data_IF_040915115406
#
_entry.id   IF_040915115406
#
_cell.length_a   1.000
_cell.length_b   1.000
_cell.length_c   1.000
_cell.angle_alpha   90.00
_cell.angle_beta   90.00
_cell.angle_gamma   90.00
#
_symmetry.space_group_name_H-M   'P 1'
#
loop_
_entity.id
_entity.type
_entity.pdbx_description
1 polymer ?
#
# COMPACT_ATOMS: atom_id res chain seq x y z
N UNK A 1 4.08 6.45 -19.64
CA UNK A 1 2.79 6.31 -18.52
C UNK A 1 3.04 4.88 -17.89
N UNK A 2 2.36 4.58 -16.56
CA UNK A 2 2.41 3.53 -15.61
C UNK A 2 1.38 2.96 -15.38
N UNK A 3 0.93 2.08 -14.80
CA UNK A 3 -0.20 1.20 -14.76
C UNK A 3 -0.24 0.12 -13.80
N UNK A 4 -1.01 -0.37 -13.11
CA UNK A 4 -1.34 -1.61 -12.76
C UNK A 4 -2.37 -2.27 -13.32
N UNK A 5 -2.27 -3.77 -13.48
CA UNK A 5 -3.60 -4.90 -14.16
C UNK A 5 -3.77 -5.41 -12.72
N UNK A 6 -4.82 -5.85 -12.77
CA UNK A 6 -5.47 -6.47 -11.31
C UNK A 6 -5.88 -8.04 -12.24
N UNK A 7 -5.29 -9.35 -11.45
CA UNK A 7 -5.71 -10.16 -11.87
C UNK A 7 -6.78 -11.02 -11.09
N UNK A 8 -7.65 -10.42 -9.90
CA UNK A 8 -8.36 -11.30 -9.23
C UNK A 8 -8.60 -12.36 -8.16
N UNK A 9 -6.86 -11.18 -7.23
CA UNK A 9 -6.16 -12.35 -6.30
C UNK A 9 -5.51 -13.49 -6.91
N UNK A 10 -5.27 -13.98 -8.18
CA UNK A 10 -4.22 -14.89 -8.78
C UNK A 10 -3.03 -14.03 -9.13
N UNK A 11 -1.88 -14.45 -8.50
CA UNK A 11 -0.63 -13.80 -9.09
C UNK A 11 -0.25 -13.81 -10.48
N UNK A 12 -1.07 -13.28 -10.73
CA UNK A 12 -1.18 -13.11 -12.29
C UNK A 12 -1.24 -11.71 -12.86
N UNK A 13 -1.50 -10.52 -11.88
CA UNK A 13 -1.45 -8.92 -11.73
C UNK A 13 -0.16 -8.45 -12.06
N UNK A 14 -0.11 -7.18 -12.72
CA UNK A 14 0.82 -6.73 -13.72
C UNK A 14 0.98 -5.46 -12.94
N UNK A 15 2.35 -4.96 -12.68
CA UNK A 15 2.82 -3.43 -13.12
C UNK A 15 3.27 -3.17 -15.02
N UNK A 16 2.77 -2.37 -15.04
CA UNK A 16 3.44 -2.11 -16.89
C UNK A 16 3.26 -0.48 -17.52
N UNK A 17 4.17 -0.62 -18.26
CA UNK A 17 4.52 0.88 -18.69
C UNK A 17 4.55 0.92 -20.18
N UNK A 18 4.68 2.16 -20.60
CA UNK A 18 4.35 2.16 -22.28
C UNK A 18 5.24 3.89 -22.71
N UNK A 19 4.92 3.93 -23.69
CA UNK A 19 5.25 5.74 -24.34
C UNK A 19 3.93 5.78 -24.31
N UNK A 20 3.71 7.76 -24.38
CA UNK A 20 2.69 8.10 -23.95
C UNK A 20 1.48 7.97 -25.61
N UNK A 21 2.19 7.50 -26.71
CA UNK A 21 1.68 7.35 -27.93
C UNK A 21 1.13 5.96 -27.67
N UNK A 22 1.28 5.02 -26.89
CA UNK A 22 0.68 3.98 -26.31
C UNK A 22 1.71 3.22 -26.94
N UNK A 23 3.27 3.28 -27.39
CA UNK A 23 4.26 2.56 -27.59
C UNK A 23 4.86 1.60 -26.77
N UNK A 24 5.92 0.41 -27.31
CA UNK A 24 6.79 0.42 -25.95
C UNK A 24 5.94 -0.32 -25.09
N UNK A 25 4.93 -1.16 -24.75
CA UNK A 25 4.70 -2.06 -24.03
C UNK A 25 5.47 -2.83 -23.11
N UNK A 26 5.59 -2.32 -22.18
CA UNK A 26 6.57 -3.56 -21.08
C UNK A 26 5.76 -3.60 -19.77
N UNK A 27 5.96 -5.35 -19.41
CA UNK A 27 5.99 -5.34 -17.97
C UNK A 27 7.14 -5.88 -17.05
N UNK A 28 6.92 -4.71 -16.23
CA UNK A 28 8.15 -4.25 -15.28
C UNK A 28 7.73 -5.33 -13.65
N UNK A 29 7.04 -5.84 -13.56
CA UNK A 29 6.53 -6.76 -12.83
C UNK A 29 5.08 -7.69 -12.86
N UNK A 30 4.78 -9.22 -12.90
CA UNK A 30 3.82 -10.25 -13.60
C UNK A 30 3.82 -10.83 -12.33
N UNK A 31 3.93 -10.95 -11.40
CA UNK A 31 3.68 -11.30 -10.35
C UNK A 31 2.65 -10.94 -8.77
N UNK A 32 1.90 -9.70 -9.37
CA UNK A 32 1.23 -9.11 -8.11
C UNK A 32 0.03 -9.82 -7.90
N UNK A 33 -0.40 -9.78 -7.07
CA UNK A 33 -1.43 -10.76 -6.65
C UNK A 33 -3.02 -9.57 -6.48
N UNK A 34 -2.91 -8.18 -6.18
CA UNK A 34 -4.11 -7.45 -5.96
C UNK A 34 -3.33 -5.96 -6.05
N UNK A 35 -2.45 -5.38 -7.05
CA UNK A 35 -2.03 -4.09 -7.44
C UNK A 35 -3.52 -2.99 -7.11
N UNK A 36 -2.86 -2.31 -6.50
CA UNK A 36 -4.23 -1.22 -6.46
C UNK A 36 -3.77 0.44 -6.88
N UNK A 37 -2.66 0.34 -7.06
CA UNK A 37 -2.58 1.79 -7.26
C UNK A 37 -0.41 2.30 -7.34
N UNK A 38 -0.42 2.60 -8.35
CA UNK A 38 0.83 2.78 -8.69
C UNK A 38 1.42 4.46 -8.43
N UNK A 39 2.48 5.13 -7.73
CA UNK A 39 2.96 6.31 -7.85
C UNK A 39 4.49 6.16 -8.53
N UNK A 40 4.71 7.51 -9.06
CA UNK A 40 6.25 7.94 -9.94
C UNK A 40 6.83 8.91 -8.97
N UNK A 41 8.11 8.89 -8.39
CA UNK A 41 8.77 10.06 -7.67
C UNK A 41 9.51 10.93 -8.83
N UNK A 42 9.43 12.19 -8.44
CA UNK A 42 10.82 12.95 -9.04
C UNK A 42 11.84 12.38 -9.57
N UNK A 43 12.40 11.16 -8.53
CA UNK A 43 13.48 10.97 -8.76
C UNK A 43 13.84 9.83 -9.65
N UNK A 44 12.43 9.44 -10.37
CA UNK A 44 11.89 8.34 -11.42
C UNK A 44 12.17 6.88 -10.49
N UNK A 45 11.93 7.22 -9.13
CA UNK A 45 11.25 5.81 -8.82
C UNK A 45 9.65 5.24 -8.65
N UNK A 46 9.58 4.08 -9.00
CA UNK A 46 8.04 3.49 -9.27
C UNK A 46 8.13 2.51 -8.01
N UNK A 47 6.29 3.44 -7.42
CA UNK A 47 5.89 2.55 -6.02
C UNK A 47 5.06 1.79 -6.13
N UNK A 48 4.18 0.86 -5.72
CA UNK A 48 3.08 0.54 -6.08
C UNK A 48 2.46 -0.36 -4.52
N UNK A 49 1.06 -0.48 -4.39
CA UNK A 49 0.49 -1.12 -3.30
C UNK A 49 -0.15 -2.45 -4.17
N UNK A 50 -0.04 -3.59 -3.56
CA UNK A 50 -0.32 -4.58 -3.47
C UNK A 50 -1.32 -5.04 -2.31
N UNK A 51 -2.33 -5.21 -2.39
CA UNK A 51 -3.50 -5.80 -0.89
C UNK A 51 -3.65 -7.10 -1.27
N UNK A 52 -2.95 -8.14 -2.03
CA UNK A 52 -3.25 -8.85 -2.01
C UNK A 52 -1.83 -10.07 -1.21
N UNK A 53 -1.24 -9.30 -1.20
CA UNK A 53 0.68 -10.04 -0.87
C UNK A 53 0.76 -9.04 0.37
N UNK A 54 0.13 -8.21 0.38
CA UNK A 54 0.28 -7.33 1.70
C UNK A 54 1.40 -6.83 1.64
N UNK A 55 1.89 -6.27 0.20
CA UNK A 55 3.12 -5.16 0.42
C UNK A 55 3.13 -3.81 -0.19
N UNK A 56 3.87 -3.14 -0.03
CA UNK A 56 4.36 -1.77 -1.03
C UNK A 56 5.67 -1.73 -1.58
N UNK A 57 5.90 -2.33 -2.66
CA UNK A 57 6.91 -2.46 -3.72
C UNK A 57 7.32 -1.36 -4.11
N UNK A 58 8.95 -1.03 -4.41
CA UNK A 58 9.47 -0.23 -5.57
C UNK A 58 10.74 -0.77 -6.48
N UNK A 59 10.70 -0.08 -7.75
CA UNK A 59 11.68 -0.28 -8.41
C UNK A 59 12.22 0.86 -9.42
N UNK A 60 13.05 0.73 -10.06
CA UNK A 60 13.63 1.47 -11.06
C UNK A 60 12.63 1.68 -12.55
N UNK A 61 12.76 2.39 -12.96
CA UNK A 61 10.88 2.47 -14.50
C UNK A 61 11.68 1.46 -15.17
N UNK A 62 12.47 1.07 -14.92
CA UNK A 62 12.69 0.08 -16.21
C UNK A 62 12.56 -1.46 -15.70
N UNK A 63 12.22 -1.54 -14.57
CA UNK A 63 12.03 -2.85 -13.69
C UNK A 63 13.04 -3.43 -12.38
N UNK A 64 14.54 -2.51 -13.01
CA UNK A 64 15.31 -2.72 -11.93
C UNK A 64 15.33 -2.77 -10.91
N UNK A 65 16.22 -3.13 -9.93
CA UNK A 65 16.37 -2.59 -8.47
C UNK A 65 15.00 -2.73 -7.90
N UNK A 66 14.18 -4.04 -8.10
CA UNK A 66 13.00 -4.51 -7.23
C UNK A 66 12.80 -4.78 -5.69
N UNK A 67 12.61 -4.21 -5.40
CA UNK A 67 12.00 -3.97 -3.79
C UNK A 67 10.94 -4.35 -2.67
N UNK A 68 10.84 -4.51 -1.91
CA UNK A 68 9.69 -4.71 -0.91
C UNK A 68 10.02 -3.82 0.24
N UNK A 69 9.54 -2.27 -0.05
CA UNK A 69 9.15 -1.39 0.70
C UNK A 69 9.23 -1.40 2.40
N UNK A 70 7.85 -1.66 2.12
CA UNK A 70 6.95 -2.11 3.46
C UNK A 70 6.08 -3.47 3.24
N UNK A 71 5.85 -4.46 3.95
CA UNK A 71 4.85 -5.60 4.58
C UNK A 71 4.16 -5.66 5.93
N UNK A 72 2.84 -6.94 5.43
CA UNK A 72 2.96 -7.11 6.86
C UNK A 72 3.41 -8.15 7.77
N UNK A 73 3.37 -7.92 8.85
CA UNK A 73 4.32 -8.83 9.83
C UNK A 73 3.41 -10.13 10.51
N UNK A 74 4.07 -11.03 10.45
CA UNK A 74 3.47 -12.25 11.16
C UNK A 74 3.59 -12.42 12.44
N UNK A 75 3.14 -12.44 13.60
CA UNK A 75 2.97 -12.43 14.93
C UNK A 75 2.21 -13.54 15.63
N UNK A 76 3.42 -14.44 15.98
CA UNK A 76 3.04 -15.97 16.88
C UNK A 76 2.50 -15.81 17.81
N UNK A 77 0.94 -15.93 18.06
CA UNK A 77 0.57 -16.05 19.37
C UNK A 77 0.20 -17.31 20.15
N UNK A 78 0.41 -17.29 21.58
CA UNK A 78 0.19 -18.70 22.01
C UNK A 78 -1.32 -19.09 21.82
N UNK A 79 -1.70 -20.61 21.45
CA UNK A 79 -2.81 -21.09 21.67
C UNK A 79 -3.23 -21.98 22.80
N UNK A 80 -3.97 -21.66 23.32
CA UNK A 80 -4.64 -22.10 25.11
C UNK A 80 -5.07 -23.49 24.54
N UNK A 81 -5.63 -23.76 23.83
CA UNK A 81 -6.39 -24.58 23.67
C UNK A 81 -5.64 -26.29 22.65
N UNK A 82 -4.10 -25.57 21.94
CA UNK A 82 -3.18 -26.75 21.51
C UNK A 82 -2.18 -25.93 21.27
N UNK A 83 -1.27 -25.83 22.77
CA UNK A 83 -0.05 -24.90 22.21
C UNK A 83 0.78 -25.36 21.59
N UNK A 84 0.63 -26.59 20.78
CA UNK A 84 1.52 -26.90 19.62
C UNK A 84 1.61 -26.51 18.63
N UNK A 85 0.37 -25.98 18.53
CA UNK A 85 0.12 -25.25 17.38
C UNK A 85 -0.42 -23.73 17.28
N UNK A 86 0.56 -22.71 17.74
CA UNK A 86 0.47 -21.54 17.76
C UNK A 86 -0.57 -21.00 16.79
N UNK A 87 -1.45 -19.39 17.14
CA UNK A 87 -2.01 -18.96 16.42
C UNK A 87 -1.43 -17.87 15.53
N UNK A 88 -1.86 -17.32 14.36
CA UNK A 88 -1.05 -16.19 13.44
C UNK A 88 -1.59 -15.15 13.09
N UNK A 89 -1.40 -14.09 13.59
CA UNK A 89 -1.86 -12.88 13.74
C UNK A 89 -1.18 -12.04 13.11
N UNK A 90 -1.79 -11.34 11.89
CA UNK A 90 -1.16 -10.59 11.14
C UNK A 90 -1.33 -9.11 11.24
N UNK A 91 0.17 -8.62 11.36
CA UNK A 91 -0.17 -6.73 11.33
C UNK A 91 0.71 -6.18 11.25
N UNK A 92 1.11 -4.84 11.12
CA UNK A 92 2.16 -3.80 10.00
C UNK A 92 0.91 -3.57 8.60
N UNK A 93 1.64 -3.73 7.20
CA UNK A 93 0.58 -3.36 6.77
C UNK A 93 -0.42 -4.33 6.28
N UNK A 94 -1.71 -4.11 5.87
CA UNK A 94 -2.83 -5.00 6.18
C UNK A 94 -3.61 -4.30 4.61
N UNK A 95 -3.95 -4.98 3.48
CA UNK A 95 -5.23 -4.03 2.59
C UNK A 95 -4.44 -2.74 2.09
N UNK A 96 -3.45 -2.30 1.65
CA UNK A 96 -3.02 -1.20 1.12
C UNK A 96 -4.22 -0.96 0.02
N UNK A 97 -3.91 0.44 -0.58
CA UNK A 97 -4.55 1.36 -1.37
C UNK A 97 -4.72 2.14 -2.00
N UNK A 98 -4.31 3.39 -1.71
CA UNK A 98 -3.82 4.58 -2.32
C UNK A 98 -2.20 4.46 -2.36
N UNK A 99 -1.27 5.25 -3.10
CA UNK A 99 -0.35 5.35 -2.50
C UNK A 99 0.33 7.12 -3.15
N UNK A 100 1.11 7.47 -2.59
CA UNK A 100 1.72 8.71 -3.42
C UNK A 100 3.19 9.24 -2.56
N UNK A 101 3.75 9.94 -3.52
CA UNK A 101 5.19 9.73 -2.72
C UNK A 101 5.48 11.65 -2.62
N UNK A 102 6.27 12.06 -1.68
CA UNK A 102 6.72 12.85 -1.60
C UNK A 102 8.58 13.18 -1.05
N UNK A 103 9.00 13.17 -2.86
CA UNK A 103 10.36 12.82 -3.03
C UNK A 103 11.05 14.34 -2.84
N UNK A 104 10.41 14.91 -2.24
CA UNK A 104 11.23 16.79 -2.04
C UNK A 104 11.39 16.29 0.09
N UNK A 105 10.35 16.11 0.37
CA UNK A 105 10.15 15.76 1.83
C UNK A 105 10.62 14.47 2.52
N UNK A 106 11.28 13.03 1.05
CA UNK A 106 11.67 12.04 1.13
C UNK A 106 10.80 11.07 1.93
N UNK A 107 9.14 11.27 1.95
CA UNK A 107 8.42 10.41 2.56
C UNK A 107 7.20 9.90 1.52
N UNK A 108 6.65 8.72 1.70
CA UNK A 108 5.71 7.74 0.70
C UNK A 108 4.45 7.47 1.67
N UNK A 109 3.21 7.56 1.28
CA UNK A 109 2.18 7.77 1.95
C UNK A 109 1.46 6.37 1.30
N UNK A 110 0.71 6.00 1.99
CA UNK A 110 -0.77 5.02 1.67
C UNK A 110 -1.66 5.24 2.36
N UNK A 111 -3.22 4.75 1.99
CA UNK A 111 -3.66 4.25 2.49
C UNK A 111 -3.84 2.91 3.09
N UNK A 112 -4.97 2.36 3.75
CA UNK A 112 -5.10 1.34 4.57
C UNK A 112 -6.42 1.11 4.98
N UNK A 113 -7.16 0.14 4.29
CA UNK A 113 -8.61 -0.50 4.14
C UNK A 113 -8.70 -0.43 5.66
N UNK A 114 -10.05 0.05 6.42
CA UNK A 114 -10.70 -0.77 7.50
C UNK A 114 -11.41 -1.87 7.03
N UNK A 115 -11.37 -2.98 7.92
CA UNK A 115 -12.35 -3.49 7.78
C UNK A 115 -13.30 -3.80 8.82
N UNK A 116 -14.85 -4.29 8.99
CA UNK A 116 -15.48 -4.77 9.57
C UNK A 116 -15.59 -6.49 8.75
N UNK A 117 -14.43 -7.18 8.32
CA UNK A 117 -14.22 -8.19 7.98
C UNK A 117 -14.72 -9.59 8.95
N UNK A 118 -15.99 -9.76 8.46
CA UNK A 118 -16.74 -10.93 9.99
C UNK A 118 -16.33 -12.24 8.51
N UNK A 119 -15.39 -13.06 8.52
CA UNK A 119 -15.03 -14.56 7.91
C UNK A 119 -15.99 -15.51 8.48
N UNK A 120 -17.12 -15.63 7.66
CA UNK A 120 -18.42 -16.65 8.12
C UNK A 120 -17.67 -17.60 8.85
N UNK A 121 -17.63 -17.79 10.57
CA UNK A 121 -17.43 -19.13 11.08
C UNK A 121 -15.63 -18.55 11.60
N UNK A 122 -15.65 -16.91 11.48
CA UNK A 122 -14.11 -16.64 11.51
C UNK A 122 -14.15 -15.36 12.95
N UNK A 123 -12.74 -15.34 13.85
CA UNK A 123 -12.83 -13.56 14.41
C UNK A 123 -13.38 -12.71 13.59
N UNK A 124 -13.97 -12.10 13.99
CA UNK A 124 -13.79 -11.31 13.43
C UNK A 124 -12.61 -10.12 13.43
N UNK A 125 -11.39 -9.81 12.59
CA UNK A 125 -10.76 -8.43 12.86
C UNK A 125 -10.87 -7.70 12.59
N UNK A 126 -11.37 -6.80 13.45
CA UNK A 126 -12.15 -5.48 13.25
C UNK A 126 -10.61 -4.42 13.21
N UNK A 127 -10.08 -4.03 11.84
CA UNK A 127 -8.91 -3.08 11.33
C UNK A 127 -9.61 -1.84 11.41
N UNK A 128 -8.89 -0.75 11.52
CA UNK A 128 -9.19 0.44 11.95
C UNK A 128 -8.51 1.01 10.16
N UNK A 129 -9.35 1.68 9.30
CA UNK A 129 -8.65 2.30 8.15
C UNK A 129 -7.43 3.09 8.45
N UNK A 130 -6.50 3.79 7.64
CA UNK A 130 -5.72 4.12 8.13
C UNK A 130 -5.00 5.17 7.04
N UNK A 131 -4.11 6.33 7.36
CA UNK A 131 -3.75 6.91 6.67
C UNK A 131 -2.00 6.94 6.98
N UNK A 132 -1.34 6.39 6.69
CA UNK A 132 0.39 6.00 7.18
C UNK A 132 1.19 6.69 6.28
N UNK A 133 2.39 6.94 6.82
CA UNK A 133 3.67 7.34 6.03
C UNK A 133 4.62 6.94 6.51
N UNK A 134 5.99 6.66 5.63
CA UNK A 134 7.17 6.49 5.95
C UNK A 134 8.16 6.75 4.88
N UNK A 135 9.70 7.16 5.70
CA UNK A 135 10.80 7.42 4.41
C UNK A 135 10.92 6.39 3.26
N UNK A 136 11.43 7.12 2.57
CA UNK A 136 11.47 6.60 1.03
C UNK A 136 11.83 5.00 0.93
N UNK A 137 12.83 4.66 1.67
CA UNK A 137 13.26 3.29 2.09
C UNK A 137 12.81 2.43 3.02
N UNK A 138 11.59 2.97 3.53
CA UNK A 138 10.54 1.93 4.24
C UNK A 138 10.95 2.42 6.11
N UNK A 139 11.63 2.75 6.14
CA UNK A 139 12.06 3.53 8.02
C UNK A 139 10.95 4.51 8.16
N UNK A 140 10.72 4.35 9.79
CA UNK A 140 9.85 5.75 10.28
C UNK A 140 8.49 5.17 10.07
N UNK A 141 7.73 4.15 10.08
CA UNK A 141 6.99 4.06 9.55
C UNK A 141 5.80 4.78 10.66
N UNK A 142 4.90 5.30 10.18
CA UNK A 142 3.94 6.45 11.20
C UNK A 142 2.71 6.40 10.68
N UNK A 143 1.81 6.35 11.32
CA UNK A 143 -0.15 6.46 11.19
C UNK A 143 -0.12 7.90 11.61
N UNK A 144 -0.72 8.68 10.71
CA UNK A 144 -1.20 10.17 10.38
C UNK A 144 -2.69 10.04 11.14
N UNK A 145 -3.37 9.32 10.73
CA UNK A 145 -4.66 9.01 10.77
C UNK A 145 -5.20 7.68 11.09
N UNK A 146 -6.36 7.92 11.68
CA UNK A 146 -7.12 6.63 11.63
C UNK A 146 -8.68 7.10 11.07
N UNK A 147 -9.38 5.93 10.78
CA UNK A 147 -10.51 6.16 10.01
C UNK A 147 -11.76 4.71 10.85
N UNK A 148 -11.34 4.46 11.76
CA UNK A 148 -12.40 3.07 11.83
C UNK A 148 -12.58 2.02 11.18
N UNK A 149 -13.73 1.76 10.93
CA UNK A 149 -13.91 0.73 10.16
C UNK A 149 -14.42 1.05 8.77
N UNK A 150 -14.04 2.46 8.14
CA UNK A 150 -14.06 2.93 6.84
C UNK A 150 -13.27 2.64 5.94
N UNK A 151 -13.18 2.90 4.57
CA UNK A 151 -12.51 2.54 3.64
C UNK A 151 -11.65 3.84 2.79
N UNK A 152 -10.42 4.41 3.90
CA UNK A 152 -9.85 5.48 2.47
C UNK A 152 -8.82 4.63 1.58
N UNK A 153 -9.41 5.14 0.58
CA UNK A 153 -9.38 4.41 -1.06
C UNK A 153 -8.02 5.11 -1.50
N UNK A 154 -7.61 6.45 -1.89
CA UNK A 154 -6.74 7.04 -2.21
C UNK A 154 -5.95 8.25 -1.44
N UNK A 155 -5.06 8.58 -1.65
CA UNK A 155 -4.17 9.93 -1.39
C UNK A 155 -3.98 10.37 -2.65
N UNK A 156 -3.28 11.33 -2.44
CA UNK A 156 -2.73 12.39 -3.59
C UNK A 156 -1.85 13.66 -2.29
N UNK A 157 -1.04 14.47 -3.04
CA UNK A 157 -0.40 15.23 -1.91
C UNK A 157 -0.03 16.68 -3.06
N UNK A 158 0.03 17.75 -2.47
CA UNK A 158 0.26 18.81 -3.14
C UNK A 158 1.07 19.19 -2.94
N UNK A 159 2.72 19.35 -3.59
CA UNK A 159 3.73 20.09 -3.37
C UNK A 159 3.46 21.58 -3.02
N UNK A 160 4.12 22.17 -1.38
CA UNK A 160 3.84 23.01 -1.16
C UNK A 160 2.56 23.70 -0.92
N UNK A 161 1.42 23.45 -1.17
CA UNK A 161 0.12 23.96 -0.67
C UNK A 161 -0.19 23.59 0.70
N UNK A 162 -0.04 23.95 1.83
CA UNK A 162 -0.59 23.96 3.03
C UNK A 162 -2.05 23.81 2.65
N UNK A 163 -3.10 23.01 2.86
CA UNK A 163 -4.40 23.22 3.42
C UNK A 163 -4.30 24.77 4.31
N UNK A 164 -4.40 25.87 4.41
CA UNK A 164 -4.48 26.79 5.48
C UNK A 164 -5.85 26.49 5.61
N UNK A 165 -6.03 25.74 7.04
CA UNK A 165 -7.67 25.90 7.13
C UNK A 165 -7.99 27.27 6.86
N UNK A 166 -9.42 27.45 6.26
CA UNK A 166 -10.01 28.89 6.45
C UNK A 166 -10.60 28.55 7.88
N UNK A 167 -10.12 29.36 8.74
CA UNK A 167 -10.60 29.29 10.48
C UNK A 167 -12.14 29.96 9.64
N UNK A 168 -12.87 29.31 10.49
CA UNK A 168 -14.42 29.60 10.17
C UNK A 168 -14.90 31.37 10.91
N UNK A 169 -14.92 31.66 9.97
CA UNK A 169 -16.07 33.08 10.13
C UNK A 169 -16.95 32.83 9.15
N UNK A 170 -18.12 32.56 9.91
CA UNK A 170 -18.98 33.30 11.43
C UNK A 170 -19.61 32.43 11.98
#
# INVERSE_FOLDING_TARGET
MYWVDQSGYENSGRVQSASLDGSDVATLFDNAKHPMNVALDSEGKLYWTDAGSFEIRRCHPDGSSMEVLHNKTVVMLPNPKTPKYPLQQLTGLLDPQGIAVDAVEGKVYWTQLGTKYTKPGGPSVERNGKLQRANLDGSEVETLAEFGATQPVSVVISAGLSPSHAKNEL
#
